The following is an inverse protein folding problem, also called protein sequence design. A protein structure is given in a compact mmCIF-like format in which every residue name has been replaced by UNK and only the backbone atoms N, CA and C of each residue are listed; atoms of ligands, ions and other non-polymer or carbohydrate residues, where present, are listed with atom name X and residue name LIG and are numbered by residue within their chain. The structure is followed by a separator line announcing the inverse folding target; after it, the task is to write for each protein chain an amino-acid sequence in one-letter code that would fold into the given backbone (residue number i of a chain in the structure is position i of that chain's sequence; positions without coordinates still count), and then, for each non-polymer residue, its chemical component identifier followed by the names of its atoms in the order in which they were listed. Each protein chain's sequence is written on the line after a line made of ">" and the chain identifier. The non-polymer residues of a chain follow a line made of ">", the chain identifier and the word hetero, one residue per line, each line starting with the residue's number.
data_IF_407625682013
#
_entry.id   IF_407625682013
#
_cell.length_a   1.000
_cell.length_b   1.000
_cell.length_c   1.000
_cell.angle_alpha   90.00
_cell.angle_beta   90.00
_cell.angle_gamma   90.00
#
_symmetry.space_group_name_H-M   'P 1'
#
loop_
_entity.id
_entity.type
_entity.pdbx_description
1 polymer ?
#
# COMPACT_ATOMS: atom_id res chain seq x y z
N UNK A 1 11.93 -2.90 -16.22
CA UNK A 1 14.08 -3.50 -15.42
C UNK A 1 13.79 -5.34 -15.56
N UNK A 2 14.61 -5.57 -16.77
CA UNK A 2 13.91 -6.86 -17.37
C UNK A 2 15.00 -7.87 -16.06
N UNK A 3 14.44 -8.51 -15.56
CA UNK A 3 15.18 -9.50 -14.17
C UNK A 3 15.20 -10.91 -15.20
N UNK A 4 16.18 -10.79 -15.46
CA UNK A 4 17.08 -11.69 -16.19
C UNK A 4 17.93 -12.68 -15.48
N UNK A 5 17.27 -13.51 -14.80
CA UNK A 5 18.16 -14.46 -14.15
C UNK A 5 18.76 -15.22 -15.21
N UNK A 6 19.37 -15.06 -15.30
CA UNK A 6 20.47 -16.52 -15.95
C UNK A 6 20.90 -17.71 -14.81
N UNK A 7 20.01 -18.47 -14.29
CA UNK A 7 20.31 -19.28 -13.51
C UNK A 7 20.62 -20.40 -14.29
N UNK A 8 22.10 -20.35 -14.82
CA UNK A 8 22.79 -21.59 -15.69
C UNK A 8 22.60 -22.75 -14.80
N UNK A 9 22.83 -22.77 -13.53
CA UNK A 9 22.74 -23.64 -12.47
C UNK A 9 21.50 -24.71 -12.09
N UNK A 10 20.61 -24.42 -12.54
CA UNK A 10 18.91 -25.33 -12.88
C UNK A 10 19.61 -26.68 -13.20
N UNK A 11 20.06 -28.01 -12.57
CA UNK A 11 20.11 -29.05 -13.02
C UNK A 11 19.12 -30.04 -12.39
N UNK A 12 18.14 -29.91 -11.62
CA UNK A 12 17.21 -30.46 -11.39
C UNK A 12 16.09 -29.56 -10.68
N UNK A 13 14.96 -29.85 -11.30
CA UNK A 13 13.85 -29.15 -10.74
C UNK A 13 12.39 -30.30 -9.91
N UNK A 14 11.90 -30.42 -9.07
CA UNK A 14 10.63 -30.87 -8.60
C UNK A 14 9.73 -30.10 -8.36
N UNK A 15 8.59 -31.07 -8.71
CA UNK A 15 7.21 -30.34 -8.15
C UNK A 15 7.19 -29.66 -6.50
N UNK A 16 7.21 -28.43 -6.84
CA UNK A 16 6.87 -28.14 -5.00
C UNK A 16 5.07 -28.41 -4.50
N UNK A 17 4.91 -29.45 -3.33
CA UNK A 17 3.64 -29.51 -3.39
C UNK A 17 2.45 -27.98 -2.77
N UNK A 18 1.83 -27.77 -3.60
CA UNK A 18 0.94 -26.72 -3.26
C UNK A 18 1.36 -25.30 -4.27
N UNK A 19 2.19 -25.11 -4.76
CA UNK A 19 2.91 -24.23 -5.90
C UNK A 19 2.41 -24.86 -7.26
N UNK A 20 0.74 -23.80 -8.05
CA UNK A 20 0.63 -23.84 -9.39
C UNK A 20 1.41 -23.10 -10.26
N UNK A 21 2.06 -22.18 -10.06
CA UNK A 21 2.97 -21.58 -10.62
C UNK A 21 4.44 -20.89 -10.05
N UNK A 22 4.92 -20.42 -10.79
CA UNK A 22 6.44 -20.13 -10.99
C UNK A 22 6.46 -18.66 -11.06
N UNK A 23 7.53 -17.69 -11.00
CA UNK A 23 8.07 -16.35 -10.80
C UNK A 23 7.13 -15.63 -10.77
N UNK A 24 6.31 -15.86 -9.59
CA UNK A 24 5.56 -14.44 -9.16
C UNK A 24 5.76 -14.06 -7.45
N UNK A 25 6.54 -13.48 -7.79
CA UNK A 25 6.82 -12.70 -6.69
C UNK A 25 6.19 -12.46 -5.60
N UNK A 26 4.86 -11.11 -6.15
CA UNK A 26 4.14 -10.50 -5.33
C UNK A 26 2.50 -10.86 -5.63
N UNK A 27 1.96 -11.49 -4.41
CA UNK A 27 0.52 -11.23 -4.97
C UNK A 27 -0.08 -9.99 -3.83
N UNK A 28 -1.34 -9.57 -4.61
CA UNK A 28 -1.97 -7.99 -3.83
C UNK A 28 -3.47 -8.82 -3.93
N UNK A 29 -4.19 -8.65 -2.73
CA UNK A 29 -5.32 -8.38 -2.42
C UNK A 29 -5.91 -7.04 -2.50
N UNK A 30 -7.37 -6.97 -3.35
CA UNK A 30 -7.77 -6.14 -3.32
C UNK A 30 -9.12 -6.16 -2.97
N UNK A 31 -9.79 -4.82 -2.95
CA UNK A 31 -10.98 -4.56 -2.89
C UNK A 31 -12.21 -5.39 -3.77
N UNK A 32 -13.33 -5.74 -3.36
CA UNK A 32 -14.24 -6.03 -4.11
C UNK A 32 -14.92 -5.27 -4.66
N UNK A 33 -14.13 -4.35 -5.48
CA UNK A 33 -15.01 -2.93 -6.25
C UNK A 33 -14.47 -2.20 -7.36
N UNK A 34 -14.89 -1.45 -7.85
CA UNK A 34 -14.64 -0.82 -9.40
C UNK A 34 -14.18 0.58 -9.25
N UNK A 35 -13.22 0.98 -9.69
CA UNK A 35 -12.49 2.37 -9.90
C UNK A 35 -11.64 2.31 -10.95
N UNK A 36 -11.37 3.53 -11.44
CA UNK A 36 -10.49 3.77 -12.78
C UNK A 36 -8.79 3.76 -11.71
N UNK A 37 -7.99 3.46 -11.93
CA UNK A 37 -6.70 3.07 -11.74
C UNK A 37 -5.93 3.67 -12.47
N UNK A 38 -5.05 5.03 -12.28
CA UNK A 38 -4.16 5.70 -12.91
C UNK A 38 -2.78 4.83 -12.63
N UNK A 39 -1.70 4.90 -13.78
CA UNK A 39 -0.26 4.28 -14.05
C UNK A 39 0.43 4.79 -12.59
N UNK A 40 0.51 3.82 -11.47
CA UNK A 40 1.14 3.97 -10.19
C UNK A 40 0.17 3.41 -8.98
N UNK A 41 -0.90 3.62 -9.22
CA UNK A 41 -2.15 3.02 -8.52
C UNK A 41 -1.67 0.93 -8.26
N UNK A 42 -2.25 1.04 -7.02
CA UNK A 42 -1.96 -0.87 -6.56
C UNK A 42 -3.03 -1.33 -7.67
N UNK A 43 -3.78 -1.26 -7.81
CA UNK A 43 -4.22 -2.26 -8.81
C UNK A 43 -3.98 -1.84 -10.40
N UNK A 44 -2.84 -1.41 -10.57
CA UNK A 44 -2.00 -1.03 -12.03
C UNK A 44 -1.08 -1.65 -12.47
N UNK A 45 -1.15 -2.93 -12.57
CA UNK A 45 0.22 -3.77 -13.20
C UNK A 45 1.05 -3.56 -13.87
N UNK A 46 1.23 -2.44 -15.00
CA UNK A 46 2.14 -1.97 -15.71
C UNK A 46 2.67 -1.15 -15.23
N UNK A 47 2.36 -0.55 -13.94
CA UNK A 47 2.78 0.63 -13.64
C UNK A 47 4.33 -0.13 -12.82
N UNK A 48 4.26 -1.25 -12.46
CA UNK A 48 5.87 -2.06 -11.44
C UNK A 48 6.28 -2.96 -12.45
N UNK A 49 7.69 -2.96 -12.55
CA UNK A 49 8.24 -3.52 -13.03
C UNK A 49 8.89 -4.99 -13.03
N UNK A 50 7.81 -5.39 -12.08
CA UNK A 50 7.96 -7.51 -11.72
C UNK A 50 6.38 -7.46 -11.66
N UNK A 51 5.92 -8.81 -11.87
CA UNK A 51 4.85 -9.37 -12.29
C UNK A 51 4.05 -9.37 -11.03
N UNK A 52 2.71 -9.02 -11.22
CA UNK A 52 1.52 -9.20 -9.60
C UNK A 52 0.95 -9.98 -9.70
N UNK A 53 0.89 -10.57 -9.23
CA UNK A 53 -1.21 -11.71 -9.22
C UNK A 53 -1.64 -10.93 -8.33
N UNK A 54 -3.38 -10.28 -8.60
CA UNK A 54 -4.04 -9.89 -7.98
C UNK A 54 -5.25 -11.16 -7.42
N UNK A 55 -6.05 -10.78 -6.31
CA UNK A 55 -6.76 -11.62 -6.01
C UNK A 55 -7.82 -10.69 -5.40
N UNK A 56 -9.23 -10.88 -5.44
CA UNK A 56 -10.00 -10.26 -4.63
C UNK A 56 -10.79 -10.56 -3.63
N UNK A 57 -10.71 -9.68 -2.32
CA UNK A 57 -11.53 -10.08 -1.52
C UNK A 57 -12.66 -10.45 -1.41
N UNK A 58 -13.30 -11.13 -2.02
CA UNK A 58 -14.55 -11.25 -2.02
C UNK A 58 -15.94 -10.41 -1.26
N UNK A 59 -16.58 -9.55 -1.79
CA UNK A 59 -17.82 -9.41 -1.14
C UNK A 59 -17.54 -8.13 0.04
N UNK A 60 -15.63 -7.42 -0.18
CA UNK A 60 -15.28 -6.71 0.51
C UNK A 60 -15.43 -5.73 -0.19
N UNK A 61 -16.09 -4.25 -0.35
CA UNK A 61 -15.93 -2.64 -0.57
C UNK A 61 -15.38 -1.85 0.33
N UNK A 62 -14.28 -0.62 -0.42
CA UNK A 62 -13.80 -0.04 0.40
C UNK A 62 -14.96 0.74 1.29
N UNK A 63 -16.20 1.33 1.00
CA UNK A 63 -17.05 1.94 1.90
C UNK A 63 -17.31 0.91 3.53
N UNK A 64 -17.60 -0.16 3.22
CA UNK A 64 -17.55 -1.62 4.06
C UNK A 64 -16.80 -1.29 5.06
N UNK A 65 -15.38 -1.57 4.56
CA UNK A 65 -13.96 -1.41 5.13
C UNK A 65 -14.03 0.18 6.03
N UNK A 66 -13.96 0.71 5.45
CA UNK A 66 -13.53 2.48 6.16
C UNK A 66 -14.66 2.45 6.84
N UNK A 67 -16.26 2.54 7.16
CA UNK A 67 -17.42 2.91 7.71
C UNK A 67 -18.37 1.73 8.33
N UNK A 68 -17.70 0.58 8.39
CA UNK A 68 -18.35 -0.41 9.09
C UNK A 68 -17.95 -0.73 10.53
N UNK A 69 -18.30 -0.78 11.81
CA UNK A 69 -17.51 -0.73 12.77
C UNK A 69 -17.46 -1.78 13.54
N UNK A 70 -17.74 -3.12 12.95
CA UNK A 70 -17.61 -4.89 12.80
C UNK A 70 -16.75 -4.81 11.60
N UNK A 71 -15.37 -4.71 11.57
CA UNK A 71 -14.28 -5.51 10.76
C UNK A 71 -14.34 -7.01 10.88
N UNK A 72 -15.12 -7.84 11.65
CA UNK A 72 -14.67 -9.28 11.87
C UNK A 72 -15.28 -9.99 10.69
N UNK A 73 -16.15 -9.59 9.85
CA UNK A 73 -16.67 -10.39 8.76
C UNK A 73 -15.59 -10.17 8.13
N UNK A 74 -15.02 -9.22 7.39
CA UNK A 74 -14.08 -9.27 6.67
C UNK A 74 -13.05 -9.92 6.62
N UNK A 75 -11.99 -10.61 7.69
CA UNK A 75 -11.24 -11.23 7.78
C UNK A 75 -11.22 -12.75 7.40
N UNK A 76 -12.62 -13.12 7.11
CA UNK A 76 -12.80 -14.42 6.13
C UNK A 76 -11.72 -14.18 4.96
N UNK A 77 -13.25 -13.09 3.88
CA UNK A 77 -12.44 -13.41 2.75
C UNK A 77 -11.44 -12.58 1.97
N UNK A 78 -10.71 -12.11 3.32
CA UNK A 78 -9.18 -11.85 3.11
C UNK A 78 -7.96 -12.92 3.10
N UNK A 79 -8.49 -13.39 3.90
CA UNK A 79 -7.65 -14.58 4.55
C UNK A 79 -7.55 -15.94 2.94
N UNK A 80 -9.11 -15.74 2.67
CA UNK A 80 -9.58 -16.71 1.27
C UNK A 80 -8.56 -16.54 0.29
N UNK A 81 -9.02 -14.79 0.11
CA UNK A 81 -7.56 -14.47 -0.73
C UNK A 81 -6.23 -14.64 -0.77
N UNK A 82 -5.59 -14.75 0.66
CA UNK A 82 -4.13 -14.78 0.59
C UNK A 82 -4.09 -15.94 0.59
N UNK A 83 -4.52 -17.26 0.83
CA UNK A 83 -4.66 -18.20 0.67
C UNK A 83 -4.14 -18.72 -0.72
N UNK A 84 -5.62 -18.17 -1.84
CA UNK A 84 -5.43 -18.66 -3.07
C UNK A 84 -3.90 -17.92 -3.61
N UNK A 85 -3.20 -17.00 -3.15
CA UNK A 85 -2.05 -16.19 -3.72
C UNK A 85 -0.90 -17.06 -3.16
N UNK A 86 -0.82 -17.57 -2.14
CA UNK A 86 -0.05 -18.54 -1.51
C UNK A 86 0.16 -19.48 -2.11
N UNK A 87 -0.84 -20.61 -2.29
CA UNK A 87 -1.53 -21.54 -2.90
C UNK A 87 -0.56 -21.20 -4.83
N UNK A 88 -0.96 -20.39 -5.14
CA UNK A 88 -0.59 -20.08 -6.66
C UNK A 88 0.69 -20.05 -6.75
N UNK A 89 1.17 -19.88 -5.43
CA UNK A 89 2.93 -19.59 -5.41
C UNK A 89 3.68 -18.22 -5.20
N UNK A 90 2.75 -17.32 -4.76
CA UNK A 90 2.89 -15.72 -4.70
C UNK A 90 4.44 -15.87 -3.56
N UNK A 91 5.10 -15.04 -3.14
CA UNK A 91 6.44 -15.27 -2.70
C UNK A 91 6.27 -14.44 -1.57
N UNK A 92 5.45 -13.25 -1.85
CA UNK A 92 4.70 -12.13 -0.53
C UNK A 92 3.65 -11.68 -1.04
N UNK A 93 2.63 -11.36 0.48
CA UNK A 93 1.34 -10.82 -0.42
C UNK A 93 1.22 -9.64 0.53
N UNK A 94 1.15 -8.47 -0.39
CA UNK A 94 0.39 -7.00 -0.12
C UNK A 94 -1.22 -7.17 -0.16
N UNK A 95 -1.46 -6.18 0.55
CA UNK A 95 -2.92 -5.39 0.55
C UNK A 95 -2.72 -4.24 -0.77
N UNK A 96 -3.80 -3.32 -0.81
CA UNK A 96 -4.26 -2.88 -1.59
C UNK A 96 -4.34 -1.37 -0.99
N UNK A 97 -5.17 -1.59 0.10
CA UNK A 97 -5.86 -0.34 1.17
C UNK A 97 -5.04 -0.18 2.02
N UNK A 98 -4.75 0.80 2.49
CA UNK A 98 -4.05 1.04 3.81
C UNK A 98 -4.87 1.35 4.92
N UNK A 99 -6.02 0.84 5.08
CA UNK A 99 -6.92 0.10 6.27
C UNK A 99 -7.42 -1.56 6.46
N UNK A 100 -6.27 -2.18 5.66
CA UNK A 100 -6.21 -3.50 5.96
C UNK A 100 -4.81 -3.66 6.71
N UNK A 101 -4.16 -2.53 6.99
CA UNK A 101 -3.51 -2.84 8.29
C UNK A 101 -4.20 -3.26 9.62
N UNK A 102 -5.51 -2.80 9.53
CA UNK A 102 -5.93 -3.98 11.25
C UNK A 102 -6.17 -5.24 11.00
N UNK A 103 -6.23 -6.08 9.81
CA UNK A 103 -5.41 -7.34 9.69
C UNK A 103 -4.13 -7.61 9.70
N UNK A 104 -3.01 -6.73 9.26
CA UNK A 104 -1.88 -7.17 9.82
C UNK A 104 -1.27 -8.39 10.24
N UNK A 105 -1.58 -8.59 11.29
CA UNK A 105 -1.34 -9.65 12.15
C UNK A 105 -1.88 -11.15 12.04
N UNK A 106 -3.28 -10.84 11.80
CA UNK A 106 -3.73 -11.74 11.63
C UNK A 106 -3.38 -12.86 10.56
N UNK A 107 -3.60 -11.80 9.30
CA UNK A 107 -3.40 -12.61 7.77
C UNK A 107 -1.73 -12.99 7.82
N UNK A 108 -0.50 -12.60 8.74
CA UNK A 108 0.90 -12.48 8.70
C UNK A 108 0.59 -13.77 9.73
N UNK A 109 -0.22 -14.35 10.58
CA UNK A 109 -0.20 -15.77 11.18
C UNK A 109 -0.79 -16.80 10.48
N UNK A 110 -1.98 -16.48 9.48
CA UNK A 110 -2.60 -17.28 8.81
C UNK A 110 -1.80 -17.68 7.31
N UNK A 111 -0.95 -17.11 6.74
CA UNK A 111 -0.48 -17.91 5.76
C UNK A 111 1.25 -18.05 6.12
N UNK A 112 2.24 -18.61 4.85
CA UNK A 112 3.51 -18.90 5.30
C UNK A 112 4.53 -18.18 4.56
N UNK A 113 3.80 -16.99 4.24
CA UNK A 113 4.82 -15.69 2.81
C UNK A 113 4.69 -14.52 3.98
N UNK A 114 5.38 -13.92 3.32
CA UNK A 114 5.51 -12.15 4.54
C UNK A 114 4.32 -11.57 3.65
N UNK A 115 3.65 -10.93 4.43
CA UNK A 115 2.25 -10.02 4.49
C UNK A 115 3.18 -8.62 4.72
N UNK A 116 2.38 -7.42 3.53
CA UNK A 116 2.51 -6.32 3.45
C UNK A 116 1.26 -5.72 3.57
N UNK A 117 0.18 -5.73 4.51
CA UNK A 117 -1.45 -5.39 4.52
C UNK A 117 -0.96 -4.07 3.98
N UNK A 118 -0.51 -2.74 4.46
CA UNK A 118 -0.69 -1.51 4.54
C UNK A 118 0.99 -0.85 4.13
N UNK A 119 1.04 0.46 3.63
CA UNK A 119 1.91 1.47 3.47
C UNK A 119 2.46 1.82 5.00
N UNK A 120 1.74 1.94 5.51
CA UNK A 120 1.51 1.94 7.10
C UNK A 120 2.76 1.29 7.96
N UNK A 121 3.40 0.30 7.36
CA UNK A 121 4.24 -1.03 7.81
C UNK A 121 5.76 -0.10 7.79
N UNK A 122 5.66 0.86 6.87
CA UNK A 122 6.63 1.83 6.78
C UNK A 122 6.95 3.30 7.85
N UNK A 123 6.29 3.35 8.57
CA UNK A 123 6.38 4.56 9.66
C UNK A 123 7.23 3.95 10.76
N UNK A 124 7.60 3.10 11.38
CA UNK A 124 8.48 2.96 12.37
C UNK A 124 9.78 3.00 11.95
N UNK A 125 10.51 2.59 10.56
CA UNK A 125 11.15 2.63 9.75
C UNK A 125 11.43 3.98 9.63
N UNK A 126 10.34 4.89 8.87
CA UNK A 126 10.61 6.43 8.65
C UNK A 126 10.98 7.02 9.96
N UNK A 127 10.26 6.66 10.86
CA UNK A 127 11.11 7.22 12.46
C UNK A 127 12.30 6.93 12.80
N UNK A 128 13.00 5.70 12.64
CA UNK A 128 13.92 5.64 13.01
C UNK A 128 15.42 6.06 11.86
N UNK A 129 14.35 6.41 10.63
CA UNK A 129 15.38 7.73 9.84
C UNK A 129 15.38 9.30 9.74
N UNK A 130 14.58 9.20 10.41
CA UNK A 130 14.51 11.03 10.66
C UNK A 130 15.09 11.71 11.82
N UNK A 131 15.67 12.91 11.93
CA UNK A 131 15.71 13.28 13.20
C UNK A 131 15.03 13.08 14.73
N UNK A 132 15.44 12.51 15.51
CA UNK A 132 14.65 12.97 17.54
C UNK A 132 13.34 13.44 17.13
N UNK A 133 13.82 14.86 16.68
CA UNK A 133 12.72 15.86 16.83
C UNK A 133 12.24 16.35 15.75
N UNK A 134 11.60 15.21 14.73
CA UNK A 134 10.87 15.27 13.77
C UNK A 134 10.14 14.29 13.82
N UNK A 135 8.94 14.36 13.32
CA UNK A 135 7.57 13.70 13.38
C UNK A 135 7.20 13.09 11.77
N UNK A 136 6.99 12.41 11.57
CA UNK A 136 6.16 11.12 10.14
C UNK A 136 4.73 12.21 10.18
N UNK A 137 5.06 12.77 9.04
CA UNK A 137 3.26 12.80 8.56
C UNK A 137 3.02 11.86 7.83
N UNK A 138 1.56 11.40 8.20
CA UNK A 138 0.88 10.45 7.58
C UNK A 138 -0.68 10.97 6.80
N UNK A 139 -0.54 10.87 5.45
CA UNK A 139 -1.50 11.39 4.94
C UNK A 139 -2.18 9.64 4.74
N UNK A 140 -3.29 9.79 5.00
CA UNK A 140 -4.46 8.84 5.07
C UNK A 140 -5.45 9.46 4.27
N UNK A 141 -6.63 8.55 4.09
CA UNK A 141 -8.20 8.81 2.97
C UNK A 141 -8.55 9.76 3.99
N UNK A 142 -8.97 8.95 4.68
CA UNK A 142 -10.24 9.40 6.01
C UNK A 142 -9.26 9.18 7.32
N UNK A 143 -8.85 10.32 8.45
CA UNK A 143 -8.39 10.27 9.84
C UNK A 143 -9.19 9.73 10.64
N UNK A 144 -10.87 10.18 10.48
CA UNK A 144 -12.00 9.40 11.48
C UNK A 144 -12.35 8.04 11.74
N UNK A 145 -11.76 7.50 10.76
CA UNK A 145 -11.87 5.83 10.41
C UNK A 145 -10.42 5.39 11.15
N UNK A 146 -9.03 5.99 11.39
CA UNK A 146 -8.46 5.39 11.54
C UNK A 146 -8.17 5.04 13.09
N UNK A 147 -7.85 4.01 13.18
CA UNK A 147 -7.87 3.88 14.95
C UNK A 147 -6.45 3.32 15.48
N UNK A 148 -6.32 3.37 16.64
CA UNK A 148 -5.10 2.82 17.52
C UNK A 148 -4.94 1.51 17.07
N UNK A 149 -6.07 0.41 16.92
CA UNK A 149 -5.83 -0.99 16.09
C UNK A 149 -5.20 -0.93 14.97
N UNK A 150 -5.48 -0.15 14.02
CA UNK A 150 -4.87 -0.48 12.74
C UNK A 150 -3.17 0.09 12.75
N UNK A 151 -2.88 1.00 13.80
CA UNK A 151 -1.72 1.84 13.90
C UNK A 151 -1.04 0.41 14.79
N UNK A 152 -1.40 -0.17 15.88
CA UNK A 152 -0.62 -0.89 16.59
C UNK A 152 -0.25 -2.13 15.93
N UNK A 153 -1.62 -2.50 14.50
CA UNK A 153 -1.31 -3.67 14.21
C UNK A 153 0.00 -3.65 12.94
N UNK A 154 0.32 -2.51 12.70
CA UNK A 154 1.57 -2.54 11.90
C UNK A 154 2.68 -2.09 12.57
N UNK A 155 2.69 -2.12 14.07
CA UNK A 155 3.77 -1.93 14.88
C UNK A 155 4.26 0.05 15.38
N UNK A 156 3.11 0.86 14.90
CA UNK A 156 3.11 2.11 14.86
C UNK A 156 2.54 2.35 16.63
N UNK A 157 3.67 2.78 17.46
CA UNK A 157 3.34 2.94 19.64
C UNK A 157 2.65 4.19 19.36
N UNK A 158 1.41 4.20 20.02
CA UNK A 158 0.81 5.30 20.59
C UNK A 158 1.08 6.82 20.75
N UNK A 159 2.05 6.48 21.44
CA UNK A 159 3.30 7.84 21.63
C UNK A 159 4.72 8.27 20.79
N UNK A 160 4.92 7.17 19.97
CA UNK A 160 5.92 8.03 18.91
C UNK A 160 5.78 9.12 17.75
N UNK A 161 6.23 9.44 17.21
CA UNK A 161 6.31 10.91 16.76
C UNK A 161 5.86 10.67 15.04
N UNK A 162 4.58 10.99 14.99
CA UNK A 162 3.94 11.47 14.13
C UNK A 162 3.01 12.27 13.97
N UNK A 163 1.87 12.96 13.04
CA UNK A 163 1.24 13.23 12.94
C UNK A 163 0.57 12.74 12.02
N UNK A 164 -1.24 13.20 11.81
CA UNK A 164 -1.89 12.69 10.77
C UNK A 164 -2.57 13.17 10.12
N UNK A 165 -2.88 13.20 8.79
CA UNK A 165 -3.81 14.63 8.08
C UNK A 165 -4.87 13.33 6.86
N UNK A 166 -6.06 13.44 7.01
CA UNK A 166 -7.15 13.27 6.13
C UNK A 166 -7.30 13.75 5.10
N UNK A 167 -7.42 13.04 3.93
CA UNK A 167 -7.84 13.83 2.71
C UNK A 167 -9.14 14.24 2.63
N UNK A 168 -10.25 13.35 3.01
CA UNK A 168 -11.59 13.95 3.43
C UNK A 168 -11.97 14.73 3.91
N UNK A 169 -11.31 14.88 5.24
CA UNK A 169 -11.54 16.11 6.17
C UNK A 169 -10.41 17.27 6.36
N UNK A 170 -9.80 17.49 5.22
CA UNK A 170 -8.95 18.63 4.86
C UNK A 170 -10.44 19.48 3.58
N UNK A 171 -11.15 18.58 3.22
CA UNK A 171 -11.58 19.69 2.13
C UNK A 171 -11.04 20.03 1.26
N UNK A 172 -10.21 19.89 1.19
CA UNK A 172 -9.01 20.32 -0.10
C UNK A 172 -9.09 19.19 -1.79
N UNK A 173 -9.05 17.88 -1.07
CA UNK A 173 -9.39 16.98 -2.19
C UNK A 173 -10.92 16.67 -2.53
N UNK A 174 -11.71 17.46 -2.94
CA UNK A 174 -12.83 16.85 -3.83
C UNK A 174 -12.58 15.75 -4.86
N UNK A 175 -11.88 15.94 -5.67
CA UNK A 175 -11.84 14.97 -6.66
C UNK A 175 -11.76 13.37 -6.93
N UNK A 176 -10.62 13.44 -5.96
CA UNK A 176 -9.95 12.09 -5.50
C UNK A 176 -11.36 11.72 -4.27
N UNK A 177 -12.35 12.31 -3.53
CA UNK A 177 -13.01 11.91 -2.47
C UNK A 177 -14.01 11.49 -2.97
N UNK A 178 -14.60 12.36 -4.52
CA UNK A 178 -15.74 11.91 -5.08
C UNK A 178 -15.22 10.43 -5.67
N UNK A 179 -14.35 9.61 -6.71
CA UNK A 179 -13.77 9.02 -7.08
C UNK A 179 -14.05 8.02 -6.43
N UNK A 180 -13.54 8.18 -5.32
CA UNK A 180 -14.02 6.69 -3.98
C UNK A 180 -14.97 6.52 -2.98
N UNK A 181 -15.75 7.88 -3.45
CA UNK A 181 -17.33 7.79 -2.31
C UNK A 181 -18.68 7.59 -3.40
N UNK A 182 -18.60 7.91 -4.64
CA UNK A 182 -19.45 8.09 -5.38
C UNK A 182 -20.37 6.87 -5.23
N UNK A 183 -21.81 6.63 -5.04
CA UNK A 183 -22.11 5.96 -4.83
C UNK A 183 -22.25 4.81 -6.17
N UNK A 184 -22.41 5.24 -6.90
CA UNK A 184 -22.31 4.50 -8.98
C UNK A 184 -21.14 3.96 -9.28
N UNK A 185 -20.73 2.97 -9.45
CA UNK A 185 -19.53 2.68 -9.86
C UNK A 185 -19.38 3.42 -11.27
N UNK A 186 -20.21 3.34 -12.04
CA UNK A 186 -20.03 3.87 -13.64
C UNK A 186 -20.17 5.29 -13.30
N UNK A 187 -20.33 6.09 -12.46
CA UNK A 187 -20.12 7.50 -12.02
C UNK A 187 -18.60 8.03 -11.39
N UNK A 188 -17.82 7.07 -11.15
CA UNK A 188 -16.61 6.76 -10.51
C UNK A 188 -15.52 7.49 -11.52
N UNK A 189 -15.18 8.75 -11.97
CA UNK A 189 -14.33 9.16 -12.88
C UNK A 189 -13.36 10.22 -12.40
N UNK A 190 -12.32 10.86 -12.68
CA UNK A 190 -11.17 11.23 -12.11
C UNK A 190 -10.73 12.39 -12.99
N UNK A 191 -10.51 13.34 -12.97
CA UNK A 191 -9.21 14.43 -13.68
C UNK A 191 -7.90 14.24 -13.24
N UNK A 192 -7.00 13.65 -13.67
CA UNK A 192 -5.37 13.11 -13.32
C UNK A 192 -5.06 14.70 -12.35
N UNK A 193 -5.20 15.51 -13.14
CA UNK A 193 -4.55 17.06 -12.88
C UNK A 193 -4.95 17.75 -11.98
N UNK A 194 -6.16 17.49 -11.48
CA UNK A 194 -6.94 18.24 -10.73
C UNK A 194 -6.76 17.19 -9.37
N UNK A 195 -6.66 16.10 -9.14
CA UNK A 195 -6.14 15.72 -8.07
C UNK A 195 -4.87 15.79 -7.78
N UNK A 196 -3.90 15.73 -8.80
CA UNK A 196 -2.24 15.57 -8.60
C UNK A 196 -2.31 17.67 -8.06
N UNK A 197 -3.08 18.55 -8.50
CA UNK A 197 -2.93 19.99 -7.28
C UNK A 197 -3.53 20.34 -6.44
N UNK A 198 -4.92 19.16 -6.12
CA UNK A 198 -5.58 19.12 -5.01
C UNK A 198 -4.80 18.23 -3.73
N UNK A 199 -3.80 17.13 -4.20
CA UNK A 199 -3.26 16.75 -2.98
C UNK A 199 -1.45 17.26 -3.04
N UNK A 200 -1.00 17.88 -3.72
CA UNK A 200 0.12 18.96 -3.79
C UNK A 200 -0.82 19.70 -3.25
N UNK A 201 -1.52 20.49 -2.74
CA UNK A 201 -1.99 21.74 -2.14
C UNK A 201 -2.20 21.26 -0.91
N UNK A 202 -2.61 20.15 -0.08
CA UNK A 202 -3.33 19.35 0.66
C UNK A 202 -1.64 19.24 1.46
N UNK A 203 -0.61 18.33 0.61
CA UNK A 203 0.48 17.77 1.38
C UNK A 203 1.56 19.21 1.93
N UNK A 204 1.67 20.72 0.72
CA UNK A 204 2.13 21.57 1.60
C UNK A 204 1.16 22.02 2.73
N UNK A 205 -0.01 22.27 2.38
CA UNK A 205 -0.94 23.12 3.72
C UNK A 205 -0.42 21.99 5.34
N UNK A 206 -0.60 20.66 4.89
CA UNK A 206 -0.15 19.80 5.88
C UNK A 206 1.34 20.22 6.42
N UNK A 207 2.16 20.10 5.83
CA UNK A 207 4.03 20.88 6.25
C UNK A 207 3.77 22.40 6.47
N UNK A 208 3.08 23.19 6.32
CA UNK A 208 3.37 24.01 6.64
C UNK A 208 2.79 24.44 8.30
N UNK A 209 1.65 23.33 8.68
CA UNK A 209 1.12 23.26 9.87
C UNK A 209 2.04 22.53 11.05
N UNK A 210 2.76 21.67 10.44
CA UNK A 210 3.75 20.52 11.09
C UNK A 210 5.13 20.73 10.46
N UNK A 211 5.95 21.78 9.93
CA UNK A 211 7.31 22.51 9.62
C UNK A 211 8.31 21.64 10.19
N UNK A 212 7.67 20.30 11.48
CA UNK A 212 8.81 19.75 12.05
C UNK A 212 8.89 18.15 11.73
N UNK A 213 8.01 17.92 10.56
CA UNK A 213 8.17 16.91 9.62
C UNK A 213 9.51 16.97 8.80
N UNK A 214 9.71 15.51 9.38
CA UNK A 214 11.17 15.15 8.41
C UNK A 214 10.95 13.94 7.19
N UNK A 215 9.85 13.33 7.23
CA UNK A 215 9.24 12.47 5.86
C UNK A 215 7.27 12.71 6.30
N UNK A 216 6.99 11.96 4.84
CA UNK A 216 5.75 11.95 4.66
C UNK A 216 5.33 10.75 4.10
N UNK A 217 4.19 9.58 4.84
CA UNK A 217 3.79 8.53 4.53
C UNK A 217 2.92 8.65 4.15
N UNK A 218 1.70 8.81 2.56
CA UNK A 218 1.12 8.28 1.92
C UNK A 218 0.52 6.54 2.34
N UNK A 219 -0.70 6.74 2.88
CA UNK A 219 -1.79 5.60 3.38
C UNK A 219 -2.55 4.73 1.95
N UNK A 220 -3.36 6.05 1.48
CA UNK A 220 -3.96 5.77 0.35
C UNK A 220 -3.64 5.62 -1.20
N UNK A 221 -4.17 4.24 -1.18
CA UNK A 221 -3.40 3.49 -2.53
C UNK A 221 -3.23 4.65 -3.61
N UNK A 222 -4.70 5.36 -3.72
CA UNK A 222 -5.01 6.02 -5.11
C UNK A 222 -3.72 7.38 -4.86
N UNK A 223 -3.07 7.91 -3.92
CA UNK A 223 -2.35 9.06 -3.93
C UNK A 223 -1.08 8.34 -4.29
N UNK A 224 -0.69 7.04 -4.43
CA UNK A 224 0.44 6.72 -5.43
C UNK A 224 1.06 7.04 -6.49
N UNK A 225 0.17 7.60 -7.36
CA UNK A 225 0.33 7.89 -8.66
C UNK A 225 1.18 9.64 -8.87
N UNK A 226 0.66 10.21 -7.22
CA UNK A 226 1.14 11.55 -7.24
C UNK A 226 2.45 11.30 -6.42
N UNK A 227 2.91 10.52 -5.83
CA UNK A 227 3.82 10.07 -5.01
C UNK A 227 5.07 11.10 -5.15
N UNK A 228 5.37 11.22 -6.95
CA UNK A 228 6.80 12.25 -7.00
C UNK A 228 6.30 13.73 -6.86
N UNK A 229 5.07 13.93 -7.63
CA UNK A 229 4.33 15.56 -7.46
C UNK A 229 4.96 16.39 -6.18
N UNK A 230 4.15 15.17 -5.20
CA UNK A 230 3.97 15.81 -3.26
C UNK A 230 5.09 15.88 -3.23
N UNK A 231 6.47 14.79 -3.30
CA UNK A 231 7.93 14.82 -2.93
C UNK A 231 7.82 16.23 -3.54
N UNK A 232 8.31 16.76 -4.64
CA UNK A 232 8.54 17.88 -5.93
C UNK A 232 8.11 18.95 -4.66
N UNK A 233 7.28 18.74 -4.00
CA UNK A 233 6.65 20.33 -3.81
C UNK A 233 7.47 20.41 -2.12
N UNK A 234 7.03 19.43 -1.62
CA UNK A 234 7.22 19.23 -0.17
C UNK A 234 8.62 18.95 0.35
N UNK A 235 9.32 18.43 -0.61
CA UNK A 235 11.23 18.66 -0.39
C UNK A 235 11.47 17.27 0.32
N UNK A 236 10.56 16.68 1.13
CA UNK A 236 10.65 15.40 2.03
C UNK A 236 11.19 14.65 1.82
N UNK A 237 11.89 13.30 2.17
CA UNK A 237 11.51 12.12 2.03
C UNK A 237 9.67 11.46 1.70
N UNK A 238 9.60 10.57 0.91
CA UNK A 238 7.64 10.52 0.72
C UNK A 238 8.21 8.60 0.89
N UNK A 239 7.42 7.76 1.52
CA UNK A 239 6.84 6.99 1.76
C UNK A 239 5.28 6.93 1.24
N UNK A 240 5.76 5.68 0.82
CA UNK A 240 4.17 5.21 0.13
C UNK A 240 4.10 3.64 -0.66
N UNK A 241 2.53 3.78 -1.33
CA UNK A 241 3.15 2.24 -1.52
C UNK A 241 4.13 1.43 -2.89
N UNK A 242 4.59 2.67 -3.51
CA UNK A 242 5.49 2.30 -4.35
C UNK A 242 6.56 1.47 -3.93
N UNK A 243 7.07 2.68 -2.79
CA UNK A 243 8.27 1.97 -1.84
C UNK A 243 8.02 0.66 -0.62
N UNK A 244 7.13 0.81 -0.82
CA UNK A 244 6.46 -0.75 0.06
C UNK A 244 6.67 -1.80 -0.80
N UNK A 245 5.96 -1.44 -1.92
CA UNK A 245 5.99 -3.15 -3.28
C UNK A 245 7.21 -3.56 -3.22
N UNK A 246 8.09 -2.33 -3.73
CA UNK A 246 9.42 -2.52 -4.36
C UNK A 246 10.28 -3.23 -3.47
N UNK A 247 10.33 -2.76 -2.19
CA UNK A 247 10.53 -3.31 -1.00
C UNK A 247 10.08 -4.75 -1.08
N UNK A 248 8.80 -4.96 -0.58
CA UNK A 248 7.98 -6.19 -0.51
C UNK A 248 8.50 -7.31 -1.75
N UNK A 249 8.87 -7.08 -2.60
CA UNK A 249 9.38 -7.44 -3.86
C UNK A 249 10.77 -7.87 -3.81
N UNK A 250 11.54 -6.67 -3.53
CA UNK A 250 12.90 -7.40 -3.06
C UNK A 250 13.33 -7.90 -1.92
N UNK A 251 12.88 -8.44 -0.87
CA UNK A 251 13.09 -9.43 0.10
C UNK A 251 12.26 -10.21 -0.04
N UNK A 252 10.93 -10.84 -1.44
CA UNK A 252 11.21 -12.08 -1.37
C UNK A 252 11.07 -12.73 -2.82
N UNK A 253 12.35 -12.12 -4.25
CA UNK A 253 12.75 -12.06 -5.24
C UNK A 253 14.08 -11.36 -5.27
N UNK A 254 15.32 -11.98 -4.38
CA UNK A 254 16.72 -11.34 -4.67
C UNK A 254 16.96 -11.01 -5.93
N UNK A 255 17.40 -9.88 -6.75
CA UNK A 255 18.14 -9.99 -7.11
C UNK A 255 19.91 -10.57 -7.60
N UNK A 256 20.36 -10.76 -8.60
CA UNK A 256 21.89 -11.12 -8.88
C UNK A 256 22.40 -9.99 -8.75
N UNK A 257 23.57 -9.68 -8.72
CA UNK A 257 24.77 -8.92 -8.56
C UNK A 257 25.61 -9.28 -9.16
N UNK A 258 26.27 -8.63 -10.26
CA UNK A 258 27.02 -8.72 -11.25
C UNK A 258 28.10 -6.96 -11.46
N UNK A 259 29.34 -7.50 -11.07
CA UNK A 259 30.30 -6.48 -11.43
C UNK A 259 31.74 -7.08 -11.16
N UNK A 260 32.60 -6.42 -11.80
CA UNK A 260 34.16 -6.36 -12.01
C UNK A 260 34.85 -6.37 -10.97
N UNK A 261 36.18 -7.51 -10.80
CA UNK A 261 36.83 -7.10 -9.22
C UNK A 261 38.11 -6.74 -10.04
#
# INVERSE_FOLDING_TARGET
>A
MIYQQRNFNIHHIQTSPHKHCYGMGLGVIILDEQYPGFPGDTRNASAYPFPIQYEIAEGLDGKGLLFNADKTSYLAPIQKAAKKLEKIGCRAIAGECGYFAYFQKEIAGYVKVPVFMSSLLQVPLAQNLIGNNQVVGILVFSKNVLTSVHLEAVGIQPNSNYVIEGIMESGLCPEITNLYMASDPLSRGANYEKIEQELITLAVDFYQHHPQMGALLLECSGTQPFARSIQQAIRLPVFSWGTLLDYAYSVAVHREFYGHV
#
